data_IF_124955509412
#
_entry.id   IF_124955509412
#
_cell.length_a   1.000
_cell.length_b   1.000
_cell.length_c   1.000
_cell.angle_alpha   90.00
_cell.angle_beta   90.00
_cell.angle_gamma   90.00
#
_symmetry.space_group_name_H-M   'P 1'
#
loop_
_entity.id
_entity.type
_entity.pdbx_description
1 polymer ?
#
# COMPACT_ATOMS: atom_id res chain seq x y z
N UNK A 1 -1.25 -28.35 -13.18
CA UNK A 1 -2.05 -27.94 -12.54
C UNK A 1 -2.69 -26.66 -11.82
N UNK A 2 -3.41 -25.96 -11.95
CA UNK A 2 -4.33 -24.96 -11.80
C UNK A 2 -3.17 -24.16 -10.62
N UNK A 3 -2.46 -22.85 -10.91
CA UNK A 3 -1.52 -22.08 -9.61
C UNK A 3 -2.07 -21.55 -8.14
N UNK A 4 -1.40 -21.67 -7.63
CA UNK A 4 -2.05 -21.10 -6.47
C UNK A 4 -2.37 -19.31 -6.41
N UNK A 5 -3.03 -18.90 -5.65
CA UNK A 5 -3.56 -18.06 -5.15
C UNK A 5 -2.91 -17.50 -4.02
N UNK A 6 -1.92 -16.56 -4.02
CA UNK A 6 -1.50 -16.40 -2.45
C UNK A 6 -1.05 -14.85 -2.41
N UNK A 7 -1.26 -14.53 -0.92
CA UNK A 7 -1.36 -13.21 -0.51
C UNK A 7 -0.33 -12.86 0.79
N UNK A 8 -0.32 -11.53 0.65
CA UNK A 8 0.33 -11.06 2.22
C UNK A 8 -0.29 -9.75 2.43
N UNK A 9 -0.44 -9.23 3.82
CA UNK A 9 -1.14 -8.65 4.03
C UNK A 9 -0.49 -8.32 5.31
N UNK A 10 -0.34 -7.14 5.28
CA UNK A 10 0.51 -6.08 6.23
C UNK A 10 -0.39 -4.93 6.75
N UNK A 11 -1.11 -4.86 8.28
CA UNK A 11 -1.21 -3.58 8.61
C UNK A 11 -0.49 -3.72 10.10
N UNK A 12 -0.15 -2.15 10.40
CA UNK A 12 1.06 -1.33 11.18
C UNK A 12 0.20 -0.21 12.00
N UNK A 13 -0.50 -0.06 13.55
CA UNK A 13 -0.95 0.29 13.88
C UNK A 13 0.54 0.88 15.19
N UNK A 14 1.38 0.08 15.22
CA UNK A 14 2.63 0.59 16.10
C UNK A 14 3.73 0.47 15.61
N UNK A 15 4.12 1.35 15.97
CA UNK A 15 5.76 1.93 15.29
C UNK A 15 6.70 1.66 16.87
N UNK A 16 7.46 0.44 16.48
CA UNK A 16 8.21 0.45 17.77
C UNK A 16 9.42 1.76 18.53
N UNK A 17 9.88 2.58 17.82
CA UNK A 17 10.86 4.03 17.69
C UNK A 17 9.75 5.19 17.69
N UNK A 18 8.57 4.85 17.42
CA UNK A 18 7.64 6.12 17.28
C UNK A 18 6.01 6.02 17.94
N UNK A 19 6.26 5.74 19.30
CA UNK A 19 4.74 5.68 19.75
C UNK A 19 3.86 6.93 19.15
N UNK A 20 3.98 8.38 19.33
CA UNK A 20 3.40 9.13 19.01
C UNK A 20 2.66 9.14 17.68
N UNK A 21 3.64 8.02 16.97
CA UNK A 21 2.81 7.88 15.67
C UNK A 21 1.69 6.83 15.84
N UNK A 22 1.22 6.14 16.40
CA UNK A 22 -0.02 5.54 16.39
C UNK A 22 -0.79 5.59 15.70
N UNK A 23 -1.18 4.67 14.58
CA UNK A 23 -2.99 4.44 13.86
C UNK A 23 -3.50 3.53 14.72
N UNK A 24 -4.53 3.49 14.07
CA UNK A 24 -5.81 2.23 14.71
C UNK A 24 -6.69 1.31 14.16
N UNK A 25 -6.36 1.72 12.42
CA UNK A 25 -7.36 1.18 11.70
C UNK A 25 -6.49 -0.02 11.06
N UNK A 26 -5.28 0.51 10.74
CA UNK A 26 -4.32 -0.46 10.18
C UNK A 26 -4.35 -1.92 10.22
N UNK A 27 -4.53 -3.00 11.34
CA UNK A 27 -4.58 -4.07 12.23
C UNK A 27 -5.91 -4.31 11.21
N UNK A 28 -6.86 -3.65 12.04
CA UNK A 28 -8.28 -3.81 10.88
C UNK A 28 -8.80 -3.86 9.34
N UNK A 29 -7.67 -3.10 8.88
CA UNK A 29 -7.37 -3.50 7.32
C UNK A 29 -7.02 -4.79 6.75
N UNK A 30 -5.78 -5.08 7.73
CA UNK A 30 -5.15 -6.37 7.29
C UNK A 30 -6.00 -7.51 7.53
N UNK A 31 -6.93 -7.68 8.64
CA UNK A 31 -7.79 -8.46 8.59
C UNK A 31 -9.23 -8.47 7.58
N UNK A 32 -9.41 -7.11 7.36
CA UNK A 32 -10.44 -6.82 6.29
C UNK A 32 -10.08 -7.46 4.58
N UNK A 33 -8.93 -7.22 4.51
CA UNK A 33 -8.25 -7.81 3.21
C UNK A 33 -7.96 -9.05 3.46
N UNK A 34 -7.83 -10.02 4.63
CA UNK A 34 -7.66 -11.77 4.69
C UNK A 34 -9.11 -12.20 4.13
N UNK A 35 -10.56 -11.66 4.77
CA UNK A 35 -11.56 -11.76 5.09
C UNK A 35 -12.16 -11.77 3.47
N UNK A 36 -11.85 -10.68 2.82
CA UNK A 36 -12.57 -10.95 1.44
C UNK A 36 -11.62 -11.28 0.59
N UNK A 37 -10.44 -11.66 0.68
CA UNK A 37 -9.59 -12.23 -0.49
C UNK A 37 -10.03 -14.05 -0.04
N UNK A 38 -10.41 -14.74 1.22
CA UNK A 38 -10.76 -15.95 1.27
C UNK A 38 -12.02 -16.07 0.93
N UNK A 39 -13.31 -14.65 1.37
CA UNK A 39 -14.71 -15.37 1.34
C UNK A 39 -15.49 -14.45 -0.42
N UNK A 40 -14.60 -13.65 -1.19
CA UNK A 40 -14.79 -13.02 -2.02
C UNK A 40 -14.07 -13.64 -3.65
N UNK A 41 -12.48 -13.74 -3.29
CA UNK A 41 -11.55 -13.80 -4.29
C UNK A 41 -11.52 -15.44 -4.13
N UNK A 42 -11.79 -16.33 -3.48
CA UNK A 42 -11.28 -17.98 -3.30
C UNK A 42 -9.64 -18.12 -3.43
N UNK A 43 -9.08 -17.35 -2.30
CA UNK A 43 -8.24 -17.64 -1.81
C UNK A 43 -8.08 -18.69 -0.49
N UNK A 44 -6.88 -19.92 -0.54
CA UNK A 44 -7.15 -20.53 0.91
C UNK A 44 -6.66 -19.88 1.84
N UNK A 45 -7.15 -20.17 3.45
CA UNK A 45 -7.02 -18.91 4.16
C UNK A 45 -5.38 -19.57 4.71
N UNK A 46 -4.51 -20.64 4.11
CA UNK A 46 -3.33 -20.97 4.89
C UNK A 46 -2.28 -20.60 3.63
N UNK A 47 -2.79 -20.01 2.38
CA UNK A 47 -2.18 -19.33 1.60
C UNK A 47 -2.06 -18.14 1.38
N UNK A 48 -2.49 -16.94 2.42
CA UNK A 48 -2.83 -16.11 2.91
C UNK A 48 -1.76 -15.79 4.25
N UNK A 49 -0.75 -15.08 4.22
CA UNK A 49 0.33 -14.68 5.30
C UNK A 49 -0.38 -13.00 5.44
N UNK A 50 -0.60 -12.87 6.94
CA UNK A 50 -1.07 -11.75 8.11
C UNK A 50 0.58 -11.15 8.43
N UNK A 51 0.62 -10.14 8.52
CA UNK A 51 1.82 -9.83 9.42
C UNK A 51 1.37 -8.12 9.97
N UNK A 52 1.38 -8.38 11.50
CA UNK A 52 0.56 -7.18 12.08
C UNK A 52 1.74 -6.64 13.69
N UNK A 53 1.86 -5.10 13.29
CA UNK A 53 2.45 -4.32 14.34
C UNK A 53 3.97 -5.08 14.58
N UNK A 54 4.31 -5.86 16.02
CA UNK A 54 5.48 -6.14 16.31
C UNK A 54 5.97 -7.27 15.03
N UNK A 55 5.28 -7.83 14.30
CA UNK A 55 5.62 -9.02 13.21
C UNK A 55 6.11 -8.31 11.89
N UNK A 56 5.13 -7.03 11.59
CA UNK A 56 5.52 -6.14 10.39
C UNK A 56 6.89 -5.56 9.87
N UNK A 57 8.30 -6.10 10.47
CA UNK A 57 9.22 -5.38 10.39
C UNK A 57 9.45 -5.84 8.90
N UNK A 58 10.46 -4.52 8.63
CA UNK A 58 11.15 -4.40 6.97
C UNK A 58 11.46 -6.29 6.51
N UNK A 59 12.44 -6.70 7.62
CA UNK A 59 12.66 -8.03 7.20
C UNK A 59 11.92 -8.93 7.07
N UNK A 60 10.62 -9.25 7.67
CA UNK A 60 10.21 -9.82 7.55
C UNK A 60 8.66 -9.77 6.69
N UNK A 61 8.30 -8.45 6.42
CA UNK A 61 7.72 -8.28 5.28
C UNK A 61 8.36 -8.52 3.81
N UNK A 62 9.72 -8.05 3.99
CA UNK A 62 10.55 -8.49 2.46
C UNK A 62 10.76 -10.11 2.58
N UNK A 63 11.02 -10.24 3.56
CA UNK A 63 11.25 -11.53 3.67
C UNK A 63 10.27 -12.84 2.98
N UNK A 64 8.87 -12.32 3.64
CA UNK A 64 7.36 -12.81 3.12
C UNK A 64 6.95 -12.72 1.43
N UNK A 65 7.50 -11.19 1.00
CA UNK A 65 7.05 -11.03 -0.52
C UNK A 65 8.00 -12.28 -1.13
N UNK A 66 9.20 -11.70 -0.93
CA UNK A 66 10.53 -12.80 -1.37
C UNK A 66 10.18 -13.91 -1.98
N UNK A 67 9.50 -14.89 -1.13
CA UNK A 67 8.61 -16.43 -0.91
C UNK A 67 7.96 -16.12 -2.01
N UNK A 68 7.13 -15.05 -2.09
CA UNK A 68 5.67 -14.97 -2.59
C UNK A 68 6.26 -14.92 -4.18
N UNK A 69 7.18 -14.43 -4.41
CA UNK A 69 8.00 -13.84 -6.17
C UNK A 69 9.11 -15.35 -5.68
N UNK A 70 10.00 -16.17 -5.52
CA UNK A 70 9.86 -17.13 -5.75
C UNK A 70 9.00 -18.52 -6.19
N UNK A 71 8.17 -18.43 -5.36
CA UNK A 71 6.85 -19.35 -5.49
C UNK A 71 6.28 -18.95 -7.11
N UNK A 72 6.10 -17.40 -7.68
CA UNK A 72 5.88 -17.32 -9.18
C UNK A 72 6.79 -17.37 -9.65
N UNK A 73 7.79 -17.56 -9.63
CA UNK A 73 8.96 -17.46 -10.75
C UNK A 73 9.12 -18.79 -11.09
N UNK A 74 8.87 -20.21 -10.14
CA UNK A 74 8.89 -21.26 -9.49
C UNK A 74 7.49 -21.99 -10.09
N UNK A 75 6.81 -20.91 -10.86
CA UNK A 75 5.33 -21.13 -11.95
C UNK A 75 3.91 -22.28 -10.56
N UNK A 76 4.21 -21.81 -9.49
CA UNK A 76 3.21 -22.19 -8.67
C UNK A 76 2.15 -21.28 -8.46
N UNK A 77 2.03 -19.99 -8.64
CA UNK A 77 1.34 -19.03 -8.31
C UNK A 77 0.86 -18.86 -10.05
N UNK A 78 -0.62 -18.48 -9.35
CA UNK A 78 -1.51 -17.49 -10.95
C UNK A 78 -1.70 -16.12 -10.54
N UNK A 79 -1.76 -15.96 -8.99
CA UNK A 79 -2.00 -14.52 -8.52
C UNK A 79 -1.18 -14.64 -7.05
N UNK A 80 -0.64 -13.24 -7.21
CA UNK A 80 -0.01 -12.68 -5.67
C UNK A 80 -1.20 -11.78 -5.54
N UNK A 81 -1.39 -11.31 -4.12
CA UNK A 81 -1.67 -9.96 -3.36
C UNK A 81 -0.83 -9.65 -2.62
N UNK A 82 -0.48 -8.77 -2.31
CA UNK A 82 0.20 -7.48 -1.35
C UNK A 82 -0.41 -6.35 -1.09
N UNK A 83 -1.32 -6.29 0.16
CA UNK A 83 -1.65 -5.04 1.07
C UNK A 83 -1.11 -4.93 1.90
N UNK A 84 -0.82 -3.30 2.40
CA UNK A 84 -0.16 -2.92 3.05
C UNK A 84 -1.00 -1.25 3.38
N UNK A 85 -1.02 -1.43 5.03
CA UNK A 85 -1.78 -0.19 5.85
C UNK A 85 -0.68 0.01 6.32
N UNK A 86 -0.30 1.09 6.77
CA UNK A 86 0.72 1.78 7.30
C UNK A 86 1.02 3.48 7.11
N UNK A 87 1.77 4.01 8.15
CA UNK A 87 2.18 5.30 7.45
C UNK A 87 2.88 5.21 6.42
N UNK A 88 2.92 6.40 5.39
CA UNK A 88 3.93 6.19 4.32
C UNK A 88 4.85 7.77 4.43
N UNK A 89 6.03 7.65 3.86
CA UNK A 89 7.30 8.67 4.21
C UNK A 89 7.98 9.22 2.66
N UNK A 90 9.03 9.91 3.05
CA UNK A 90 10.07 9.98 2.07
C UNK A 90 11.36 9.79 3.21
N UNK A 91 12.15 9.37 1.56
CA UNK A 91 13.79 9.45 1.89
C UNK A 91 14.37 9.75 0.79
N UNK A 92 15.88 10.44 1.14
CA UNK A 92 16.68 10.96 0.21
C UNK A 92 17.06 9.83 -0.99
N UNK A 93 16.79 10.14 -2.18
CA UNK A 93 17.40 9.21 -3.41
C UNK A 93 18.97 9.07 -2.93
N UNK A 94 19.41 8.20 -3.52
CA UNK A 94 21.06 7.46 -3.33
C UNK A 94 21.35 6.91 -5.15
N UNK A 95 20.43 7.10 -5.97
CA UNK A 95 20.90 6.71 -6.88
C UNK A 95 20.58 7.07 -8.27
N UNK A 96 19.94 8.46 -7.92
CA UNK A 96 19.96 9.45 -8.46
C UNK A 96 18.85 9.47 -10.11
N UNK A 97 18.58 8.74 -10.16
CA UNK A 97 17.56 8.02 -10.52
C UNK A 97 16.62 9.30 -10.79
N UNK A 98 16.02 10.07 -9.96
CA UNK A 98 14.97 11.02 -9.91
C UNK A 98 15.55 12.51 -10.29
N UNK A 99 14.84 12.96 -11.19
CA UNK A 99 15.25 14.48 -11.38
C UNK A 99 15.20 15.64 -10.07
N UNK A 100 14.03 15.04 -8.67
CA UNK A 100 13.91 15.13 -7.52
C UNK A 100 14.42 15.12 -6.65
N UNK A 101 15.31 14.13 -6.54
CA UNK A 101 15.70 12.94 -5.46
C UNK A 101 15.21 12.90 -4.34
N UNK A 102 14.08 11.82 -4.34
CA UNK A 102 13.36 11.63 -3.33
C UNK A 102 12.45 10.18 -3.64
N UNK A 103 12.96 9.11 -2.42
CA UNK A 103 11.82 8.27 -2.76
C UNK A 103 10.93 8.26 -2.14
N UNK A 104 9.63 7.42 -2.83
CA UNK A 104 8.14 7.03 -1.64
C UNK A 104 9.13 5.89 -0.79
N UNK A 105 8.38 5.70 0.57
CA UNK A 105 8.96 4.73 1.29
C UNK A 105 7.44 4.42 2.34
N UNK A 106 7.93 3.40 2.53
CA UNK A 106 6.28 3.09 3.43
C UNK A 106 7.08 2.70 5.25
N UNK A 107 6.64 3.31 5.81
CA UNK A 107 6.89 2.87 7.62
C UNK A 107 7.28 1.78 8.10
N UNK A 108 7.74 0.84 8.22
CA UNK A 108 7.29 -0.32 8.77
C UNK A 108 7.77 -0.22 10.17
N UNK A 109 7.39 -1.59 11.49
CA UNK A 109 6.65 -1.67 12.50
C UNK A 109 8.05 -1.01 13.01
N UNK A 110 9.36 -1.74 12.79
CA UNK A 110 10.70 -1.27 13.84
C UNK A 110 11.15 0.27 12.49
N UNK A 111 10.77 0.97 12.30
CA UNK A 111 10.87 1.95 11.83
C UNK A 111 12.26 2.71 12.67
N UNK A 112 13.24 3.38 12.18
CA UNK A 112 14.16 4.17 13.18
C UNK A 112 15.16 5.28 12.11
N UNK A 113 15.50 5.81 13.09
CA UNK A 113 16.09 7.28 12.48
C UNK A 113 18.37 6.05 12.40
N UNK A 114 18.81 6.77 11.37
CA UNK A 114 20.03 7.11 11.19
C UNK A 114 20.73 7.71 10.74
N UNK A 115 22.01 7.99 11.38
CA UNK A 115 22.82 9.65 11.17
C UNK A 115 21.95 11.06 10.59
N UNK A 116 20.35 10.99 11.30
CA UNK A 116 19.81 12.20 11.07
C UNK A 116 18.77 11.86 10.14
N UNK A 117 18.48 10.60 9.29
CA UNK A 117 17.72 10.66 8.58
C UNK A 117 16.61 9.32 8.82
N UNK A 118 15.88 8.40 8.10
CA UNK A 118 15.29 7.39 8.07
C UNK A 118 16.24 6.39 7.93
N UNK A 119 16.45 5.43 8.59
CA UNK A 119 17.43 4.77 8.66
C UNK A 119 16.53 3.15 7.64
N UNK A 120 17.33 3.57 6.00
CA UNK A 120 17.10 2.39 4.38
C UNK A 120 17.01 1.11 5.42
N UNK A 121 17.52 0.40 6.04
CA UNK A 121 17.36 -1.00 6.66
C UNK A 121 15.91 -1.23 7.61
N UNK A 122 15.26 -0.12 7.54
CA UNK A 122 13.78 -0.43 8.55
C UNK A 122 12.29 0.33 7.89
N UNK A 123 12.87 1.14 6.82
CA UNK A 123 11.88 1.34 5.97
C UNK A 123 11.59 0.67 4.89
N UNK A 124 10.71 0.57 3.96
CA UNK A 124 10.37 -0.05 2.97
C UNK A 124 10.22 0.58 1.56
N UNK A 125 11.42 0.82 1.46
CA UNK A 125 11.43 1.57 0.03
C UNK A 125 10.88 1.07 -1.37
N UNK A 126 9.50 1.65 -2.19
CA UNK A 126 9.41 1.68 -3.28
C UNK A 126 10.34 1.12 -4.02
N UNK A 127 11.28 1.33 -4.62
CA UNK A 127 12.42 0.65 -5.43
C UNK A 127 12.88 -0.67 -5.09
N UNK A 128 12.71 -1.08 -3.60
CA UNK A 128 12.80 -2.43 -3.12
C UNK A 128 11.72 -3.37 -3.86
N UNK A 129 10.32 -2.96 -3.51
CA UNK A 129 9.70 -3.42 -4.47
C UNK A 129 9.36 -3.56 -5.88
N UNK A 130 10.12 -2.78 -6.73
CA UNK A 130 10.14 -2.48 -8.00
C UNK A 130 11.23 -3.56 -8.00
N UNK A 131 12.19 -3.68 -7.68
CA UNK A 131 13.42 -4.73 -7.64
C UNK A 131 12.95 -6.02 -7.68
N UNK A 132 11.65 -6.35 -6.53
CA UNK A 132 11.61 -7.71 -6.76
C UNK A 132 10.01 -7.99 -7.16
N UNK A 133 9.25 -6.86 -7.80
CA UNK A 133 8.47 -7.27 -8.57
C UNK A 133 8.71 -7.08 -9.93
N UNK A 134 10.14 -7.12 -10.35
CA UNK A 134 10.40 -7.24 -11.54
C UNK A 134 11.02 -9.05 -12.09
N UNK A 135 10.70 -9.87 -11.21
CA UNK A 135 10.97 -10.89 -11.23
C UNK A 135 9.68 -11.85 -11.28
N UNK A 136 8.39 -11.53 -11.31
CA UNK A 136 7.79 -12.14 -11.23
C UNK A 136 7.27 -12.15 -12.79
N UNK A 137 6.83 -13.57 -13.15
CA UNK A 137 6.65 -13.90 -14.02
C UNK A 137 5.35 -13.18 -14.99
N UNK A 138 5.08 -12.63 -16.11
CA UNK A 138 3.72 -11.67 -16.65
C UNK A 138 2.79 -12.88 -16.45
N UNK A 139 2.79 -14.21 -16.56
CA UNK A 139 1.64 -15.08 -16.29
C UNK A 139 1.10 -15.13 -15.06
N UNK A 140 2.04 -14.52 -14.02
CA UNK A 140 1.02 -14.27 -12.62
C UNK A 140 0.53 -12.59 -12.10
N UNK A 141 -0.49 -12.92 -11.95
CA UNK A 141 -1.07 -11.61 -11.73
C UNK A 141 -0.75 -10.73 -10.59
N UNK A 142 -0.47 -10.28 -10.18
CA UNK A 142 0.36 -9.40 -9.35
C UNK A 142 -0.79 -8.01 -9.12
N UNK A 143 -1.35 -8.19 -7.81
CA UNK A 143 -2.53 -7.16 -7.29
C UNK A 143 -2.09 -6.40 -6.21
N UNK A 144 -1.43 -4.97 -5.97
CA UNK A 144 -1.42 -4.40 -4.97
C UNK A 144 -2.02 -3.68 -4.00
N UNK A 145 -2.63 -2.90 -3.02
CA UNK A 145 -3.31 -2.66 -2.42
C UNK A 145 -2.86 -1.73 -1.52
N UNK A 146 -2.25 -0.31 -1.98
CA UNK A 146 -1.67 0.63 -0.61
C UNK A 146 -2.38 1.74 0.31
N UNK A 147 -3.04 1.29 1.41
CA UNK A 147 -3.79 2.44 2.24
C UNK A 147 -2.87 2.94 2.92
N UNK A 148 -2.15 3.77 2.22
CA UNK A 148 -1.16 4.39 2.99
C UNK A 148 -1.05 6.16 2.16
N UNK A 149 -0.25 6.79 2.43
CA UNK A 149 0.10 8.10 1.85
C UNK A 149 1.44 8.68 2.10
N UNK A 150 2.82 9.20 1.05
CA UNK A 150 3.82 9.17 0.80
C UNK A 150 4.39 10.70 0.81
N UNK A 151 3.52 12.08 0.68
CA UNK A 151 3.29 12.97 0.34
C UNK A 151 3.48 13.84 1.54
N UNK A 152 4.28 15.01 1.49
CA UNK A 152 4.41 16.06 2.67
C UNK A 152 3.63 16.81 1.87
N UNK A 153 3.22 17.32 0.54
CA UNK A 153 2.50 18.26 -0.06
C UNK A 153 0.91 17.93 0.06
N UNK A 154 0.98 16.79 0.44
CA UNK A 154 -0.27 16.45 0.76
C UNK A 154 -1.40 16.83 1.92
N UNK A 155 -0.21 17.51 2.85
CA UNK A 155 -0.34 18.43 3.99
C UNK A 155 -1.54 19.75 3.43
N UNK A 156 -1.28 19.99 2.16
CA UNK A 156 -2.18 21.42 2.16
C UNK A 156 -3.55 20.61 1.31
N UNK A 157 -3.99 19.76 1.41
CA UNK A 157 -5.12 19.13 1.43
C UNK A 157 -5.67 18.15 2.71
N UNK A 158 -5.06 18.39 3.71
CA UNK A 158 -5.19 17.71 5.33
C UNK A 158 -6.97 17.98 5.53
N UNK A 159 -7.30 16.68 5.61
CA UNK A 159 -8.60 16.50 6.41
C UNK A 159 -8.55 16.88 7.40
N UNK A 160 -8.55 17.83 8.12
CA UNK A 160 -9.45 18.46 9.21
C UNK A 160 -10.23 17.68 10.37
N UNK A 161 -10.78 16.94 9.65
CA UNK A 161 -11.96 15.96 10.65
C UNK A 161 -10.80 15.68 11.90
N UNK A 162 -11.16 15.90 13.12
CA UNK A 162 -10.35 15.27 14.39
C UNK A 162 -10.23 13.96 15.16
N UNK A 163 -11.10 13.37 13.93
CA UNK A 163 -11.56 12.18 14.25
C UNK A 163 -10.91 11.21 13.08
N UNK A 164 -10.25 11.97 12.21
CA UNK A 164 -9.20 11.28 11.13
C UNK A 164 -8.10 11.33 11.27
N UNK A 165 -6.86 10.61 10.94
CA UNK A 165 -5.48 10.85 11.29
C UNK A 165 -4.81 10.44 10.02
N UNK A 166 -4.12 11.58 9.45
CA UNK A 166 -3.31 11.40 8.38
C UNK A 166 -2.15 10.03 8.09
N UNK A 167 -2.38 9.12 6.89
CA UNK A 167 -1.18 8.18 7.51
C UNK A 167 0.07 8.48 6.61
N UNK A 168 0.68 9.65 7.06
CA UNK A 168 2.58 10.20 6.25
C UNK A 168 3.06 10.85 7.60
N UNK A 169 3.87 10.00 8.23
CA UNK A 169 5.32 10.62 8.76
C UNK A 169 5.98 11.47 8.07
N UNK A 170 6.17 12.65 8.70
CA UNK A 170 7.68 13.42 8.49
C UNK A 170 9.07 12.99 8.22
N UNK A 171 9.69 12.95 7.46
CA UNK A 171 11.28 12.80 7.55
C UNK A 171 11.13 13.19 9.24
N UNK A 172 12.46 12.32 9.89
CA UNK A 172 12.68 12.43 11.36
C UNK A 172 13.77 13.31 11.78
N UNK A 173 14.21 14.16 10.99
CA UNK A 173 14.75 15.38 11.97
C UNK A 173 14.78 16.69 11.07
N UNK A 174 14.63 17.68 11.51
CA UNK A 174 14.07 19.18 10.66
C UNK A 174 15.00 19.19 9.43
N UNK A 175 16.64 18.95 9.68
CA UNK A 175 17.26 18.78 8.58
C UNK A 175 16.92 17.82 7.83
N UNK A 176 16.42 16.62 7.87
CA UNK A 176 15.92 15.85 6.47
C UNK A 176 14.40 16.47 6.27
N UNK A 177 13.48 16.75 6.94
CA UNK A 177 12.74 18.04 6.04
C UNK A 177 12.47 18.48 5.39
N UNK A 178 13.84 19.64 5.52
CA UNK A 178 14.35 20.46 4.72
C UNK A 178 14.78 20.06 3.47
N UNK A 179 15.54 18.94 3.51
CA UNK A 179 16.41 18.26 2.29
C UNK A 179 15.27 17.67 1.90
N UNK A 180 13.98 17.06 2.32
CA UNK A 180 12.98 16.38 1.36
C UNK A 180 11.85 17.84 0.92
N UNK A 181 11.97 19.00 1.29
CA UNK A 181 11.13 20.25 0.91
C UNK A 181 11.00 20.43 -0.26
N UNK A 182 10.03 20.34 -1.39
CA UNK A 182 9.40 20.61 -2.24
C UNK A 182 9.98 19.39 -3.67
N UNK A 183 10.76 18.36 -2.81
CA UNK A 183 10.71 17.27 -3.64
C UNK A 183 9.70 16.14 -3.71
N UNK A 184 9.07 15.72 -4.82
CA UNK A 184 8.30 14.72 -4.92
C UNK A 184 8.45 13.62 -6.23
N UNK A 185 9.03 12.62 -5.10
CA UNK A 185 9.16 11.89 -5.69
C UNK A 185 8.11 10.83 -6.53
N UNK A 186 8.41 10.19 -7.93
CA UNK A 186 7.68 9.27 -9.05
C UNK A 186 7.35 8.32 -8.28
N UNK A 187 6.03 8.14 -7.91
CA UNK A 187 5.42 6.85 -7.17
C UNK A 187 5.64 5.76 -8.08
N UNK A 188 5.67 4.63 -7.15
CA UNK A 188 5.92 2.87 -7.26
C UNK A 188 5.21 2.64 -9.20
N UNK A 189 4.10 2.95 -9.82
CA UNK A 189 3.73 3.24 -10.82
C UNK A 189 4.64 3.09 -12.24
N UNK A 190 4.97 4.38 -11.68
CA UNK A 190 5.97 4.97 -12.78
C UNK A 190 7.17 4.13 -12.52
N UNK A 191 8.09 3.75 -11.81
CA UNK A 191 9.23 3.34 -11.39
C UNK A 191 8.83 2.07 -12.12
N UNK A 192 8.01 0.97 -12.07
CA UNK A 192 7.39 -0.43 -12.62
C UNK A 192 7.45 0.13 -14.12
N UNK A 193 6.54 1.12 -14.65
CA UNK A 193 6.99 1.60 -16.27
C UNK A 193 8.08 1.32 -16.72
N UNK A 194 8.78 2.51 -16.09
CA UNK A 194 10.33 2.90 -16.48
C UNK A 194 11.21 1.27 -16.44
N UNK A 195 10.74 0.22 -15.90
CA UNK A 195 11.36 -0.92 -15.79
C UNK A 195 10.60 -2.01 -16.64
N UNK A 196 9.54 -1.19 -17.37
CA UNK A 196 9.15 -2.41 -18.42
C UNK A 196 8.12 -3.40 -17.75
N UNK A 197 7.47 -3.44 -16.12
CA UNK A 197 6.79 -4.12 -15.79
C UNK A 197 5.38 -3.34 -15.42
N UNK A 198 4.70 -4.30 -16.70
CA UNK A 198 2.66 -3.64 -17.12
C UNK A 198 1.93 -4.66 -16.48
N UNK A 199 2.50 -5.67 -16.19
CA UNK A 199 1.60 -6.69 -15.46
C UNK A 199 1.01 -6.37 -13.81
N UNK A 200 1.59 -5.68 -13.49
CA UNK A 200 1.26 -5.24 -11.85
C UNK A 200 0.49 -4.11 -11.85
N UNK A 201 -0.85 -4.92 -11.22
CA UNK A 201 -2.06 -3.55 -10.62
C UNK A 201 -1.97 -2.71 -9.49
N UNK A 202 -2.00 -1.89 -8.88
CA UNK A 202 -1.67 -0.82 -7.97
C UNK A 202 -2.72 -0.37 -7.69
N UNK A 203 -3.22 0.01 -6.37
CA UNK A 203 -4.36 0.70 -5.65
C UNK A 203 -4.08 1.47 -4.96
N UNK A 204 -3.35 2.79 -4.92
CA UNK A 204 -3.18 4.11 -3.93
C UNK A 204 -4.74 4.43 -3.37
N UNK A 205 -4.67 4.49 -1.81
CA UNK A 205 -5.62 5.22 -1.64
C UNK A 205 -6.00 6.28 -1.55
N UNK A 206 -5.25 7.02 -2.11
CA UNK A 206 -4.80 8.80 -2.63
C UNK A 206 -4.01 9.04 -3.31
N UNK A 207 -4.34 10.08 -3.97
CA UNK A 207 -3.45 10.76 -4.71
C UNK A 207 -1.83 11.68 -4.33
N UNK A 208 -0.95 11.77 -4.86
CA UNK A 208 0.21 12.12 -3.98
C UNK A 208 0.39 12.99 -3.98
N UNK A 209 -0.79 14.34 -3.72
CA UNK A 209 -0.95 15.64 -3.50
C UNK A 209 -2.02 15.09 -2.65
N UNK A 210 -2.31 13.80 -1.37
CA UNK A 210 -3.34 14.03 -0.61
C UNK A 210 -2.74 13.26 0.26
N UNK A 211 -3.59 12.90 1.62
CA UNK A 211 -3.09 12.07 2.68
C UNK A 211 -4.16 11.05 2.21
N UNK A 212 -4.29 9.94 2.78
CA UNK A 212 -5.19 8.50 3.34
C UNK A 212 -5.56 8.94 4.77
N UNK A 213 -6.46 8.45 5.09
CA UNK A 213 -6.90 8.66 6.39
C UNK A 213 -7.36 7.03 6.96
N UNK A 214 -6.92 7.27 8.54
CA UNK A 214 -7.44 6.77 9.55
C UNK A 214 -8.52 7.15 10.41
N UNK A 215 -9.48 6.22 9.99
CA UNK A 215 -10.91 7.34 10.74
C UNK A 215 -11.46 5.72 11.29
N UNK A 216 -12.20 6.41 12.08
CA UNK A 216 -13.38 5.84 13.07
C UNK A 216 -14.73 5.67 12.07
N UNK A 217 -15.21 4.39 11.50
CA UNK A 217 -16.10 4.28 10.23
C UNK A 217 -17.11 3.29 10.64
N UNK A 218 -17.82 4.01 11.49
CA UNK A 218 -18.80 3.51 12.29
C UNK A 218 -18.68 2.88 13.69
N UNK A 219 -18.87 1.24 14.21
CA UNK A 219 -18.02 0.69 15.33
C UNK A 219 -16.42 1.00 15.56
N UNK A 220 -16.02 0.97 14.39
CA UNK A 220 -14.10 -0.06 13.81
C UNK A 220 -13.45 1.15 13.39
N UNK A 221 -12.42 1.28 14.29
CA UNK A 221 -11.31 2.39 13.56
C UNK A 221 -10.51 0.93 11.81
N UNK A 222 -10.55 2.00 10.62
CA UNK A 222 -10.50 1.54 9.27
C UNK A 222 -9.53 2.10 8.50
N UNK A 223 -8.65 2.00 8.00
CA UNK A 223 -8.80 2.89 6.89
C UNK A 223 -10.16 3.56 5.84
N UNK A 224 -10.13 4.42 5.03
CA UNK A 224 -11.45 4.55 4.55
C UNK A 224 -11.03 4.66 3.09
N UNK A 225 -9.55 4.02 2.75
CA UNK A 225 -9.78 3.62 1.13
C UNK A 225 -9.96 1.34 1.54
N UNK A 226 -9.52 1.06 2.02
CA UNK A 226 -9.46 -0.41 2.50
C UNK A 226 -11.24 -0.47 2.86
N UNK A 227 -11.76 0.13 4.08
CA UNK A 227 -13.12 0.13 4.37
C UNK A 227 -14.11 0.26 2.97
N UNK A 228 -14.01 1.28 2.36
CA UNK A 228 -14.69 1.06 1.60
C UNK A 228 -14.65 0.53 0.02
N UNK A 229 -13.55 0.06 0.25
CA UNK A 229 -12.86 -0.81 -1.10
C UNK A 229 -13.59 -2.50 -0.74
N UNK A 230 -13.03 -3.11 0.55
CA UNK A 230 -13.49 -4.31 0.60
C UNK A 230 -15.35 -4.54 1.01
N UNK A 231 -15.95 -2.83 1.62
CA UNK A 231 -17.34 -3.38 1.74
C UNK A 231 -18.04 -3.32 -0.10
N UNK A 232 -17.53 -2.62 -1.08
CA UNK A 232 -18.07 -2.68 -2.24
C UNK A 232 -17.78 -4.16 -2.83
N UNK A 233 -16.56 -4.31 -2.40
CA UNK A 233 -16.20 -6.09 -3.39
C UNK A 233 -17.36 -7.52 -2.94
N UNK A 234 -17.48 -7.38 -1.00
CA UNK A 234 -18.03 -8.02 -0.93
C UNK A 234 -19.75 -7.83 -1.02
N UNK A 235 -20.41 -6.70 -0.82
CA UNK A 235 -21.50 -6.14 -1.90
C UNK A 235 -21.84 -6.62 -2.97
N UNK A 236 -20.94 -7.00 -4.12
CA UNK A 236 -20.62 -7.11 -5.48
C UNK A 236 -20.38 -8.79 -5.53
N UNK A 237 -20.22 -9.61 -4.21
CA UNK A 237 -19.83 -11.10 -4.35
C UNK A 237 -18.64 -11.42 -5.15
N UNK A 238 -17.72 -10.39 -4.80
CA UNK A 238 -16.13 -10.52 -5.45
C UNK A 238 -16.39 -10.23 -7.11
N UNK A 239 -17.74 -9.81 -7.65
CA UNK A 239 -17.82 -9.90 -9.40
C UNK A 239 -18.24 -8.45 -9.60
N UNK A 240 -16.95 -7.82 -9.50
CA UNK A 240 -17.17 -5.91 -9.67
C UNK A 240 -15.71 -6.00 -10.86
N UNK A 241 -15.83 -5.00 -11.98
CA UNK A 241 -14.59 -4.79 -12.62
C UNK A 241 -13.86 -3.66 -11.83
N UNK A 242 -12.83 -3.60 -11.93
CA UNK A 242 -11.43 -3.16 -11.36
C UNK A 242 -11.95 -1.25 -11.54
N UNK A 243 -12.57 -1.06 -12.61
CA UNK A 243 -12.81 0.63 -12.63
C UNK A 243 -14.09 0.65 -12.53
N UNK A 244 -15.26 -0.40 -12.18
CA UNK A 244 -16.23 0.33 -11.35
C UNK A 244 -16.28 0.18 -9.88
N UNK A 245 -15.35 -0.62 -9.81
CA UNK A 245 -14.77 -0.58 -8.20
C UNK A 245 -13.99 0.55 -7.92
N UNK A 246 -13.62 1.03 -8.29
CA UNK A 246 -12.35 2.80 -8.28
C UNK A 246 -13.67 3.96 -8.11
N UNK A 247 -14.39 3.60 -8.75
CA UNK A 247 -15.72 4.46 -8.91
C UNK A 247 -16.54 4.48 -8.19
N UNK A 248 -17.67 3.26 -7.47
CA UNK A 248 -18.04 3.13 -6.36
C UNK A 248 -16.88 3.49 -5.13
N UNK A 249 -16.22 3.44 -5.20
CA UNK A 249 -15.26 3.43 -4.02
C UNK A 249 -14.64 5.31 -3.86
N UNK A 250 -14.40 6.12 -4.62
CA UNK A 250 -14.27 7.40 -5.00
C UNK A 250 -15.72 8.08 -4.21
N UNK A 251 -16.93 7.54 -4.75
CA UNK A 251 -18.27 7.93 -4.43
C UNK A 251 -18.72 7.87 -3.11
N UNK A 252 -18.26 6.49 -2.18
CA UNK A 252 -17.97 6.33 -0.69
C UNK A 252 -17.52 7.71 -0.11
N UNK A 253 -15.80 7.49 -0.40
CA UNK A 253 -15.12 8.28 0.10
C UNK A 253 -15.80 9.67 0.07
N UNK A 254 -16.34 10.41 -1.36
CA UNK A 254 -17.11 11.86 -1.28
C UNK A 254 -18.46 12.34 -0.62
N UNK A 255 -19.06 10.97 -0.40
CA UNK A 255 -20.10 11.10 0.11
C UNK A 255 -19.89 11.42 1.41
N UNK A 256 -18.83 10.34 2.11
CA UNK A 256 -18.37 10.46 3.58
C UNK A 256 -17.56 11.77 3.77
N UNK A 257 -17.28 12.61 2.60
CA UNK A 257 -16.97 13.76 3.02
C UNK A 257 -14.97 13.49 3.34
N UNK A 258 -14.75 12.36 2.93
CA UNK A 258 -13.27 12.30 2.62
C UNK A 258 -12.75 13.08 1.69
N UNK A 259 -11.10 13.93 2.15
CA UNK A 259 -10.51 14.60 0.76
C UNK A 259 -9.60 13.45 0.02
N UNK A 260 -9.48 12.65 0.06
CA UNK A 260 -8.95 10.98 -0.40
C UNK A 260 -9.46 11.03 -1.97
N UNK A 261 -8.57 10.91 -3.15
CA UNK A 261 -9.00 10.09 -4.03
C UNK A 261 -8.18 9.02 -4.27
N UNK A 262 -8.64 8.14 -4.38
CA UNK A 262 -7.82 6.89 -4.59
C UNK A 262 -7.58 6.37 -5.93
N UNK A 263 -6.65 5.87 -6.48
CA UNK A 263 -6.27 5.86 -7.45
C UNK A 263 -5.99 3.92 -8.15
N UNK A 264 -5.56 3.99 -9.49
CA UNK A 264 -5.80 2.45 -9.49
C UNK A 264 -4.69 2.64 -11.14
N UNK A 265 -3.57 2.35 -10.89
CA UNK A 265 -2.53 2.28 -11.82
C UNK A 265 -2.61 0.61 -12.51
N UNK A 266 -2.50 0.62 -13.70
CA UNK A 266 -2.70 -0.86 -14.55
C UNK A 266 -2.97 -0.56 -15.85
N UNK A 267 -2.71 -1.10 -16.88
CA UNK A 267 -2.92 -1.09 -18.36
C UNK A 267 -4.64 -1.10 -18.21
N UNK A 268 -5.07 -0.80 -19.38
CA UNK A 268 -6.27 -0.90 -19.81
C UNK A 268 -7.44 -2.05 -19.75
N UNK A 269 -6.96 -3.07 -20.28
CA UNK A 269 -7.23 -4.22 -20.00
C UNK A 269 -7.43 -4.54 -18.64
N UNK A 270 -7.07 -4.67 -17.73
CA UNK A 270 -6.86 -4.98 -16.66
C UNK A 270 -8.14 -4.27 -15.84
N UNK A 271 -8.20 -2.84 -16.04
CA UNK A 271 -9.20 -2.18 -15.61
C UNK A 271 -10.68 -2.21 -16.12
N UNK A 272 -10.45 -3.18 -17.04
CA UNK A 272 -12.07 -3.56 -17.82
C UNK A 272 -12.49 -5.13 -16.77
N UNK A 273 -11.40 -5.95 -16.41
CA UNK A 273 -11.42 -7.32 -15.95
C UNK A 273 -12.09 -7.28 -14.56
N UNK A 274 -12.65 -8.15 -14.21
CA UNK A 274 -13.65 -8.48 -12.60
C UNK A 274 -12.22 -8.24 -11.99
N UNK A 275 -11.98 -8.02 -10.76
CA UNK A 275 -11.27 -8.40 -9.72
C UNK A 275 -10.82 -9.98 -9.55
N UNK A 276 -9.41 -9.95 -8.82
CA UNK A 276 -8.93 -11.57 -9.31
C UNK A 276 -9.72 -12.15 -10.89
N UNK A 277 -9.23 -10.94 -11.47
CA UNK A 277 -9.32 -12.32 -12.89
C UNK A 277 -7.86 -11.60 -13.81
#
# INVERSE_FOLDING_TARGET
MAGAKRALCVGINIFKNYPGAQLNGCVNDAASMQDMLVKQLGFAAEDIQVLTDAQATKAKVMGALSKLVDAAVAGKLTHLVFSLSSHGTQVPDLDDDEADHADEAFCMHDLAEKNGEWDRDRVLVDDELRVLFAKVPKTVLVECFFDTCHSGTGLKALDLMPTRKPRWLPPPTPIAIDNMAGRSAPGLRKRLDDSGIDHAILWAACKSSQTSADAKIGKAYAGAFTYYLTARIKAAKGKIKRSELLKQVREDLKTNRYTQVPELDSDRAHKATLLGT
#
